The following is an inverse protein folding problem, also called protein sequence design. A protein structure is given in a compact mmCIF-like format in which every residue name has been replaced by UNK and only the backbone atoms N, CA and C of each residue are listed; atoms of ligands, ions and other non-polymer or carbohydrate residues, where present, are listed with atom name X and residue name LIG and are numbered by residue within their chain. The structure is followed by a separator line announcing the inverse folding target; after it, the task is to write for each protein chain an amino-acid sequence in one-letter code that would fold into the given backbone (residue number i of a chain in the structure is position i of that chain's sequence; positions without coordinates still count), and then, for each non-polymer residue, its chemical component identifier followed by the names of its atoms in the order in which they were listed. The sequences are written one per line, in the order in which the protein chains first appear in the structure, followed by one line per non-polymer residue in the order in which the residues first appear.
data_IF_804321045866
#
_entry.id   IF_804321045866
#
_cell.length_a   1.000
_cell.length_b   1.000
_cell.length_c   1.000
_cell.angle_alpha   90.00
_cell.angle_beta   90.00
_cell.angle_gamma   90.00
#
_symmetry.space_group_name_H-M   'P 1'
#
loop_
_entity.id
_entity.type
_entity.pdbx_description
1 polymer ?
#
# COMPACT_ATOMS: atom_id res chain seq x y z
N UNK A 1 0.68 -0.63 6.47
CA UNK A 1 -0.01 -1.08 4.83
C UNK A 1 0.31 -2.81 5.26
N UNK A 2 -0.73 -3.54 4.80
CA UNK A 2 -0.34 -4.85 5.05
C UNK A 2 -0.50 -5.93 4.31
N UNK A 3 -0.12 -6.29 3.30
CA UNK A 3 -0.36 -7.35 2.30
C UNK A 3 -0.85 -8.71 3.34
N UNK A 4 -1.68 -9.14 2.56
CA UNK A 4 -2.31 -10.89 2.99
C UNK A 4 -1.85 -11.74 1.98
N UNK A 5 -0.21 -12.44 2.65
CA UNK A 5 -0.13 -13.78 1.91
C UNK A 5 -0.52 -15.23 2.63
N UNK A 6 -0.83 -16.23 1.58
CA UNK A 6 -0.80 -17.30 1.95
C UNK A 6 0.95 -17.84 2.48
N UNK A 7 0.74 -18.38 3.89
CA UNK A 7 1.92 -18.79 4.22
C UNK A 7 1.77 -20.32 4.35
N UNK A 8 2.31 -21.09 4.73
CA UNK A 8 3.00 -22.44 5.19
C UNK A 8 3.59 -22.69 5.99
N UNK A 9 3.65 -23.67 7.27
CA UNK A 9 5.22 -24.10 7.78
C UNK A 9 5.92 -25.09 6.90
N UNK A 10 7.30 -24.85 7.12
CA UNK A 10 8.13 -25.87 6.42
C UNK A 10 8.26 -26.82 7.82
N UNK A 11 9.48 -27.61 7.13
CA UNK A 11 9.70 -28.90 8.51
C UNK A 11 10.39 -28.64 9.16
N UNK A 12 10.71 -27.22 9.38
CA UNK A 12 11.91 -26.50 10.64
C UNK A 12 10.84 -25.69 11.35
N UNK A 13 9.62 -25.75 11.14
CA UNK A 13 8.61 -24.97 11.77
C UNK A 13 8.48 -23.58 11.46
N UNK A 14 9.26 -23.13 10.50
CA UNK A 14 9.25 -21.54 9.59
C UNK A 14 8.11 -21.15 8.72
N UNK A 15 7.43 -20.52 9.01
CA UNK A 15 6.69 -19.87 7.83
C UNK A 15 6.99 -19.07 6.86
N UNK A 16 6.50 -20.04 5.60
CA UNK A 16 7.03 -19.45 4.28
C UNK A 16 6.10 -19.16 3.37
N UNK A 17 6.46 -18.32 2.52
CA UNK A 17 5.16 -18.24 1.32
C UNK A 17 5.02 -19.26 0.30
N UNK A 18 3.85 -18.99 0.03
CA UNK A 18 3.85 -20.48 -0.30
C UNK A 18 3.35 -20.42 -2.36
N UNK A 19 4.64 -20.82 -2.89
CA UNK A 19 4.80 -20.20 -4.41
C UNK A 19 4.08 -21.94 -5.04
N UNK A 20 2.87 -21.59 -5.84
CA UNK A 20 2.38 -22.79 -7.10
C UNK A 20 2.65 -22.11 -8.34
N UNK A 21 3.36 -23.05 -8.80
CA UNK A 21 3.96 -22.98 -10.39
C UNK A 21 4.34 -22.08 -10.95
N UNK A 22 5.47 -21.19 -9.94
CA UNK A 22 6.21 -20.26 -10.51
C UNK A 22 5.93 -18.63 -9.80
N UNK A 23 4.88 -18.96 -9.16
CA UNK A 23 3.97 -17.53 -8.91
C UNK A 23 3.79 -18.17 -6.96
N UNK A 24 3.59 -16.35 -6.25
CA UNK A 24 3.17 -16.78 -5.21
C UNK A 24 1.62 -17.11 -5.05
N UNK A 25 1.19 -17.70 -4.81
CA UNK A 25 0.19 -18.84 -4.06
C UNK A 25 -0.95 -17.49 -3.64
N UNK A 26 -2.03 -16.75 -4.59
CA UNK A 26 -2.81 -15.86 -4.11
C UNK A 26 -4.12 -16.15 -3.41
N UNK A 27 -4.54 -15.35 -2.59
CA UNK A 27 -5.62 -15.56 -1.77
C UNK A 27 -6.72 -14.04 -2.70
N UNK A 28 -8.14 -14.37 -2.78
CA UNK A 28 -9.07 -13.65 -3.77
C UNK A 28 -8.76 -12.72 -3.50
N UNK A 29 -8.33 -11.68 -2.38
CA UNK A 29 -8.29 -10.66 -2.37
C UNK A 29 -6.78 -9.85 -2.36
N UNK A 30 -5.94 -10.44 -2.78
CA UNK A 30 -4.50 -10.44 -2.93
C UNK A 30 -4.18 -9.32 -4.04
N UNK A 31 -4.71 -10.41 -5.42
CA UNK A 31 -4.51 -9.66 -6.73
C UNK A 31 -5.15 -8.29 -6.50
N UNK A 32 -6.21 -7.89 -6.27
CA UNK A 32 -6.63 -6.23 -6.11
C UNK A 32 -6.11 -5.54 -5.53
N UNK A 33 -5.62 -5.77 -4.16
CA UNK A 33 -5.06 -5.42 -2.73
C UNK A 33 -3.49 -4.90 -3.76
N UNK A 34 -2.47 -5.79 -4.55
CA UNK A 34 -1.38 -5.58 -4.91
C UNK A 34 -2.25 -4.18 -6.07
N UNK A 35 -2.54 -4.53 -6.80
CA UNK A 35 -2.97 -3.75 -7.53
C UNK A 35 -3.55 -1.98 -7.38
N UNK A 36 -4.15 -2.10 -6.33
CA UNK A 36 -4.68 -1.12 -5.84
C UNK A 36 -3.57 -0.23 -4.92
N UNK A 37 -2.65 -1.04 -4.21
CA UNK A 37 -1.35 -0.85 -3.57
C UNK A 37 -0.27 -0.17 -4.86
N UNK A 38 0.06 -0.40 -5.44
CA UNK A 38 0.84 -0.45 -6.45
C UNK A 38 0.91 0.52 -7.09
N UNK A 39 -0.68 0.84 -8.16
CA UNK A 39 -1.35 1.30 -8.85
C UNK A 39 -2.10 2.64 -8.96
N UNK A 40 -2.90 2.05 -7.72
CA UNK A 40 -3.86 3.03 -7.14
C UNK A 40 -3.85 4.41 -6.24
N UNK A 41 -2.83 4.32 -6.00
CA UNK A 41 -2.17 5.29 -4.93
C UNK A 41 -1.15 6.44 -5.32
N UNK A 42 -1.74 7.50 -5.04
CA UNK A 42 -0.53 8.79 -5.38
C UNK A 42 0.19 9.15 -4.26
N UNK A 43 1.61 9.45 -4.57
CA UNK A 43 2.28 9.94 -3.84
C UNK A 43 1.85 10.74 -2.79
N UNK A 44 1.86 11.17 -1.49
CA UNK A 44 2.04 12.58 -0.94
C UNK A 44 3.13 13.67 -0.92
N UNK A 45 2.40 14.65 -1.07
CA UNK A 45 3.89 15.56 -1.26
C UNK A 45 4.64 15.99 -0.03
N UNK A 46 5.56 16.38 0.71
CA UNK A 46 5.73 17.24 2.22
C UNK A 46 5.00 18.29 2.78
N UNK A 47 4.21 19.18 1.70
CA UNK A 47 3.13 19.61 2.63
C UNK A 47 1.62 18.94 3.10
N UNK A 48 1.52 17.41 2.76
CA UNK A 48 0.46 16.74 3.00
C UNK A 48 0.97 15.97 4.39
N UNK A 49 2.26 15.36 3.99
CA UNK A 49 2.79 14.33 4.95
C UNK A 49 4.42 14.78 4.84
N UNK A 50 4.78 15.31 6.31
CA UNK A 50 5.90 15.45 6.43
C UNK A 50 7.30 14.63 6.62
N UNK A 51 6.57 13.35 7.24
CA UNK A 51 7.84 12.16 7.34
C UNK A 51 7.72 11.32 5.80
N UNK A 52 9.03 11.45 6.00
CA UNK A 52 9.24 10.48 4.19
C UNK A 52 9.06 9.33 4.37
N UNK A 53 9.22 8.51 5.12
CA UNK A 53 8.60 7.03 5.31
C UNK A 53 7.32 6.91 5.41
N UNK A 54 6.81 8.17 5.77
CA UNK A 54 5.20 7.83 5.40
C UNK A 54 4.64 8.21 4.24
N UNK A 55 5.21 9.13 3.13
CA UNK A 55 4.30 9.50 1.89
C UNK A 55 4.32 7.67 1.16
N UNK A 56 3.68 7.27 1.61
CA UNK A 56 3.24 6.56 0.16
C UNK A 56 2.53 6.90 -0.80
N UNK A 57 2.80 5.47 -2.04
CA UNK A 57 2.40 6.13 -3.19
C UNK A 57 2.67 4.86 -3.92
N UNK A 58 2.41 5.14 -5.26
CA UNK A 58 3.21 4.86 -6.49
C UNK A 58 4.26 5.19 -6.52
N UNK A 59 5.90 4.58 -6.89
CA UNK A 59 6.85 4.78 -6.49
C UNK A 59 7.02 4.82 -8.42
N UNK A 60 6.20 4.86 -9.89
CA UNK A 60 6.25 5.20 -10.70
C UNK A 60 5.99 6.88 -10.73
N UNK A 61 5.63 7.86 -9.80
CA UNK A 61 4.90 8.66 -9.66
C UNK A 61 6.58 9.75 -10.02
N UNK A 62 8.07 8.84 -9.18
CA UNK A 62 9.12 9.68 -8.95
C UNK A 62 9.91 9.67 -10.32
N UNK A 63 9.50 9.18 -11.06
CA UNK A 63 10.64 8.65 -12.97
C UNK A 63 9.29 9.67 -13.65
N UNK A 64 8.14 9.89 -13.57
CA UNK A 64 7.42 10.69 -14.26
C UNK A 64 7.70 11.78 -14.59
N UNK A 65 8.58 12.38 -15.75
CA UNK A 65 8.85 13.13 -16.21
C UNK A 65 7.80 14.37 -16.75
N UNK A 66 6.56 14.10 -16.60
CA UNK A 66 6.02 15.31 -17.36
C UNK A 66 5.14 15.96 -15.80
N UNK A 67 5.27 17.37 -15.83
CA UNK A 67 4.90 17.70 -14.77
C UNK A 67 3.34 17.87 -14.77
N UNK A 68 2.67 17.53 -13.62
CA UNK A 68 0.91 18.08 -13.36
C UNK A 68 0.73 16.48 -13.42
N UNK A 69 1.00 15.42 -14.03
CA UNK A 69 0.59 14.45 -14.36
C UNK A 69 0.97 13.02 -13.33
N UNK A 70 0.30 12.71 -12.39
CA UNK A 70 0.29 11.17 -11.36
C UNK A 70 -0.97 10.45 -11.40
N UNK A 71 -0.42 9.02 -11.45
CA UNK A 71 -0.95 8.14 -11.33
C UNK A 71 -1.94 7.97 -10.03
N UNK A 72 -2.92 7.86 -9.82
CA UNK A 72 -3.45 7.26 -8.72
C UNK A 72 -4.16 8.29 -7.23
N UNK A 73 -4.65 7.99 -6.72
CA UNK A 73 -5.43 8.75 -5.71
C UNK A 73 -4.73 9.09 -4.37
N UNK A 74 -5.33 10.15 -3.44
CA UNK A 74 -4.69 10.32 -2.01
C UNK A 74 -5.06 9.61 -0.74
N UNK A 75 -6.03 8.62 -1.20
CA UNK A 75 -7.27 8.06 -0.23
C UNK A 75 -6.58 7.34 0.84
N UNK A 76 -5.41 6.70 1.33
CA UNK A 76 -4.72 6.43 2.01
C UNK A 76 -4.53 7.43 3.24
N UNK A 77 -4.06 8.84 2.68
CA UNK A 77 -4.10 9.91 3.64
C UNK A 77 -5.03 10.12 4.38
N UNK A 78 -6.32 10.14 3.82
CA UNK A 78 -8.10 9.85 4.35
C UNK A 78 -7.95 8.78 5.70
N UNK A 79 -7.26 7.47 5.38
CA UNK A 79 -7.77 6.40 5.91
C UNK A 79 -6.30 6.92 7.21
N UNK A 80 -5.44 7.63 6.99
CA UNK A 80 -4.25 7.85 8.10
C UNK A 80 -5.54 9.01 9.43
N UNK A 81 -6.33 9.64 8.74
CA UNK A 81 -6.89 10.09 9.87
C UNK A 81 -8.33 9.70 10.24
N UNK A 82 -8.74 7.98 10.22
CA UNK A 82 -10.00 7.39 10.70
C UNK A 82 -9.39 7.24 12.43
N UNK A 83 -9.88 7.59 12.89
CA UNK A 83 -10.41 6.91 14.58
C UNK A 83 -9.16 7.47 15.64
N UNK A 84 -8.85 8.95 15.71
CA UNK A 84 -8.25 9.55 16.53
C UNK A 84 -9.56 10.61 17.02
N UNK A 85 -9.43 10.20 18.37
CA UNK A 85 -9.87 11.34 19.25
C UNK A 85 -10.66 12.85 18.40
N UNK A 86 -8.84 12.93 18.19
CA UNK A 86 -8.89 14.66 17.77
C UNK A 86 -9.62 15.24 16.77
N UNK A 87 -9.52 14.26 15.63
CA UNK A 87 -10.47 13.63 14.12
C UNK A 87 -11.94 14.11 14.28
N UNK A 88 -12.37 12.53 15.15
CA UNK A 88 -13.88 13.36 15.66
C UNK A 88 -14.42 13.90 16.44
N UNK A 89 -13.51 14.90 17.06
CA UNK A 89 -13.87 15.99 17.46
C UNK A 89 -13.95 17.31 16.68
N UNK A 90 -13.70 17.13 15.42
CA UNK A 90 -13.49 18.07 14.27
C UNK A 90 -15.01 17.93 13.50
N UNK A 91 -15.53 16.97 13.45
CA UNK A 91 -16.88 17.12 12.59
C UNK A 91 -17.92 17.55 13.35
#
# INVERSE_FOLDING_TARGET
MGFDFAYEKDKENVYDFVIENGTFKEIDAFTTTLIITALGEKRADNSEQPVNYLQRGWWGNTLNNNPGIEIGSKMWLLYQARNTQKTLNLA
#
